data_IF_631630010513
#
_entry.id   IF_631630010513
#
_cell.length_a   1.000
_cell.length_b   1.000
_cell.length_c   1.000
_cell.angle_alpha   90.00
_cell.angle_beta   90.00
_cell.angle_gamma   90.00
#
_symmetry.space_group_name_H-M   'P 1'
#
loop_
_entity.id
_entity.type
_entity.pdbx_description
1 polymer ?
#
# COMPACT_ATOMS: atom_id res chain seq x y z
N UNK A 1 23.91 -1.73 -4.43
CA UNK A 1 23.42 -1.34 -3.16
C UNK A 1 22.82 -1.60 -2.65
N UNK A 2 22.66 -2.88 -1.56
CA UNK A 2 21.90 -3.64 -0.95
C UNK A 2 20.95 -2.51 0.04
N UNK A 3 20.05 -2.54 -0.44
CA UNK A 3 18.93 -1.49 0.69
C UNK A 3 19.04 -2.38 1.69
N UNK A 4 18.72 -0.88 2.61
CA UNK A 4 18.45 -1.88 3.88
C UNK A 4 16.89 -2.11 4.46
N UNK A 5 16.06 -2.88 4.61
CA UNK A 5 14.73 -3.01 4.38
C UNK A 5 13.94 -3.02 5.71
N UNK A 6 15.05 -2.97 6.62
CA UNK A 6 14.72 -2.64 8.37
C UNK A 6 14.46 -1.43 8.67
N UNK A 7 15.09 -0.34 7.96
CA UNK A 7 14.79 1.33 7.85
C UNK A 7 13.85 1.77 7.61
N UNK A 8 12.95 2.71 8.35
CA UNK A 8 11.87 3.70 7.94
C UNK A 8 12.95 4.67 7.09
N UNK A 9 12.24 5.02 5.78
CA UNK A 9 12.79 6.05 5.17
C UNK A 9 11.73 6.95 4.99
N UNK A 10 12.08 8.44 4.77
CA UNK A 10 11.58 9.22 4.16
C UNK A 10 11.94 9.79 3.14
N UNK A 11 10.45 9.57 1.95
CA UNK A 11 10.84 9.99 0.65
C UNK A 11 10.22 11.24 0.02
N UNK A 12 10.53 12.18 -0.71
CA UNK A 12 9.27 12.97 -1.43
C UNK A 12 9.00 12.18 -2.73
N UNK A 13 8.04 12.21 -2.84
CA UNK A 13 7.18 11.11 -4.05
C UNK A 13 6.57 12.10 -4.95
N UNK A 14 6.04 11.92 -5.81
CA UNK A 14 5.97 12.31 -6.84
C UNK A 14 4.37 12.15 -6.50
N UNK A 15 3.50 12.87 -7.02
CA UNK A 15 1.83 12.77 -7.61
C UNK A 15 1.70 11.27 -8.45
N UNK A 16 0.66 10.35 -7.38
CA UNK A 16 0.23 9.29 -8.14
C UNK A 16 -1.35 9.15 -8.13
N UNK A 17 -1.16 8.17 -8.99
CA UNK A 17 -3.23 8.15 -9.37
C UNK A 17 -3.50 6.42 -9.48
N UNK A 18 -4.70 6.18 -8.83
CA UNK A 18 -5.28 4.90 -8.08
C UNK A 18 -6.71 5.03 -8.76
N UNK A 19 -7.10 3.38 -9.08
CA UNK A 19 -8.42 3.02 -9.55
C UNK A 19 -8.54 2.11 -8.16
N UNK A 20 -9.50 2.41 -7.39
CA UNK A 20 -9.89 1.58 -6.22
C UNK A 20 -10.96 0.57 -6.56
N UNK A 21 -11.08 -0.26 -6.01
CA UNK A 21 -12.20 -1.17 -5.78
C UNK A 21 -12.81 -1.64 -4.26
N UNK A 22 -14.10 -1.81 -3.84
CA UNK A 22 -14.13 -2.46 -2.74
C UNK A 22 -14.80 -3.66 -2.80
N UNK A 23 -14.15 -4.29 -1.46
CA UNK A 23 -14.62 -5.80 -1.10
C UNK A 23 -15.52 -5.77 -0.15
N UNK A 24 -16.63 -6.31 -0.13
CA UNK A 24 -18.09 -6.68 1.06
C UNK A 24 -17.26 -7.07 2.36
N UNK A 25 -16.43 -7.73 1.89
CA UNK A 25 -15.73 -8.76 3.22
C UNK A 25 -14.34 -8.66 2.67
N UNK A 26 -13.45 -8.87 4.04
CA UNK A 26 -12.02 -9.15 4.19
C UNK A 26 -11.51 -11.04 3.86
N UNK A 27 -12.82 -11.77 3.41
CA UNK A 27 -12.45 -13.24 3.14
C UNK A 27 -11.72 -13.56 2.13
N UNK A 28 -10.61 -14.08 1.73
CA UNK A 28 -9.83 -13.91 0.61
C UNK A 28 -10.41 -14.47 -0.85
N UNK A 29 -11.34 -15.16 -0.74
CA UNK A 29 -12.38 -15.49 -2.52
C UNK A 29 -12.61 -14.53 -2.49
N UNK A 30 -13.30 -13.37 -1.98
CA UNK A 30 -14.17 -12.38 -2.01
C UNK A 30 -13.60 -11.47 -2.90
N UNK A 31 -12.09 -10.94 -1.71
CA UNK A 31 -11.24 -9.99 -1.94
C UNK A 31 -10.19 -10.68 -3.58
N UNK A 32 -10.45 -12.00 -4.15
CA UNK A 32 -10.08 -12.52 -5.38
C UNK A 32 -11.05 -11.82 -6.14
N UNK A 33 -11.55 -12.38 -6.39
CA UNK A 33 -13.11 -12.04 -7.23
C UNK A 33 -12.84 -10.65 -7.27
N UNK A 34 -13.22 -9.75 -6.75
CA UNK A 34 -12.81 -8.08 -6.63
C UNK A 34 -11.60 -7.71 -7.44
N UNK A 35 -10.17 -8.64 -7.21
CA UNK A 35 -9.07 -8.11 -7.91
C UNK A 35 -9.27 -8.76 -9.20
N UNK A 36 -10.03 -9.52 -9.40
CA UNK A 36 -9.96 -10.37 -11.04
C UNK A 36 -11.09 -9.15 -11.72
N UNK A 37 -11.66 -8.42 -11.25
CA UNK A 37 -12.87 -7.74 -11.71
C UNK A 37 -12.14 -6.56 -12.16
N UNK A 38 -11.14 -6.01 -11.13
CA UNK A 38 -11.01 -4.44 -11.44
C UNK A 38 -9.76 -4.87 -12.43
N UNK A 39 -8.85 -5.94 -12.46
CA UNK A 39 -7.68 -6.22 -13.83
C UNK A 39 -8.59 -6.47 -15.14
N UNK A 40 -9.51 -7.42 -14.63
CA UNK A 40 -10.50 -7.23 -16.48
C UNK A 40 -10.91 -5.95 -16.92
N UNK A 41 -11.55 -5.18 -15.43
CA UNK A 41 -12.08 -3.69 -16.35
C UNK A 41 -10.87 -2.83 -16.96
N UNK A 42 -9.81 -2.55 -15.85
CA UNK A 42 -8.81 -2.04 -16.30
C UNK A 42 -8.62 -2.95 -17.75
N UNK A 43 -8.11 -4.17 -18.03
CA UNK A 43 -7.72 -4.02 -19.51
C UNK A 43 -8.99 -4.17 -20.26
N UNK A 44 -10.08 -4.44 -20.54
CA UNK A 44 -10.67 -3.72 -21.14
C UNK A 44 -10.94 -2.46 -22.21
N UNK A 45 -10.41 -1.57 -20.59
CA UNK A 45 -10.23 -0.08 -21.36
C UNK A 45 -9.22 0.22 -21.78
N UNK A 46 -8.16 -1.21 -22.24
CA UNK A 46 -6.77 -0.95 -22.47
C UNK A 46 -5.43 0.00 -21.42
N UNK A 47 -5.69 -0.05 -19.80
CA UNK A 47 -5.21 0.40 -19.01
C UNK A 47 -4.29 -0.87 -18.56
N UNK A 48 -3.28 -0.12 -17.95
CA UNK A 48 -1.97 -1.44 -17.00
C UNK A 48 -1.26 -0.25 -16.41
N UNK A 49 -1.32 -1.29 -15.31
CA UNK A 49 -0.38 -0.47 -14.35
C UNK A 49 1.17 -0.82 -14.33
N UNK A 50 2.01 -0.29 -13.82
CA UNK A 50 3.28 -0.89 -14.41
C UNK A 50 3.38 -1.49 -12.14
N UNK A 51 2.27 -1.46 -11.68
CA UNK A 51 2.63 -1.16 -10.41
C UNK A 51 1.82 -3.13 -9.71
N UNK A 52 2.12 -3.51 -8.68
CA UNK A 52 1.67 -4.82 -8.21
C UNK A 52 0.37 -4.05 -7.69
N UNK A 53 -0.80 -5.35 -7.51
CA UNK A 53 -2.19 -4.85 -6.39
C UNK A 53 -1.86 -4.10 -5.14
N UNK A 54 -2.26 -3.18 -4.79
CA UNK A 54 -2.08 -2.63 -3.65
C UNK A 54 -3.40 -2.38 -2.24
N UNK A 55 -3.41 -2.91 -1.50
CA UNK A 55 -4.42 -2.62 -0.80
C UNK A 55 -4.21 -1.37 0.38
N UNK A 56 -5.42 -0.51 0.29
CA UNK A 56 -5.64 0.97 0.95
C UNK A 56 -6.00 0.27 2.63
N UNK A 57 -5.31 0.81 3.40
CA UNK A 57 -5.33 0.17 4.92
C UNK A 57 -5.68 1.25 5.80
N UNK A 58 -6.85 1.67 6.43
CA UNK A 58 -7.89 2.74 7.25
C UNK A 58 -6.05 3.07 8.24
N UNK A 59 -6.02 3.87 8.53
CA UNK A 59 -5.74 4.52 9.78
C UNK A 59 -5.93 4.11 11.11
N UNK A 60 -7.48 4.37 10.97
CA UNK A 60 -8.54 3.69 12.46
C UNK A 60 -8.67 2.43 12.43
N UNK A 61 -8.41 1.74 12.13
CA UNK A 61 -8.36 -0.06 11.96
C UNK A 61 -6.89 -0.23 12.13
N UNK A 62 -5.45 1.02 11.71
CA UNK A 62 -4.37 0.00 12.23
C UNK A 62 -3.84 0.81 13.51
N UNK A 63 -4.23 1.96 14.22
CA UNK A 63 -4.49 2.10 15.37
C UNK A 63 -5.58 1.62 16.22
N UNK A 64 -6.26 0.55 15.68
CA UNK A 64 -6.69 -0.38 16.77
C UNK A 64 -5.93 -1.65 16.73
N UNK A 65 -5.00 -2.07 15.73
CA UNK A 65 -4.20 -3.55 15.77
C UNK A 65 -5.04 -4.12 14.90
N UNK A 66 -6.07 -3.75 13.88
CA UNK A 66 -6.71 -4.49 12.74
C UNK A 66 -5.89 -4.30 11.34
N UNK A 67 -5.10 -5.11 11.29
CA UNK A 67 -4.36 -5.23 9.88
C UNK A 67 -4.67 -5.82 9.17
N UNK A 68 -5.84 -7.20 8.47
CA UNK A 68 -6.06 -7.84 8.26
C UNK A 68 -7.87 -7.51 7.30
N UNK A 69 -8.09 -6.74 7.67
CA UNK A 69 -9.04 -5.78 6.99
C UNK A 69 -9.03 -5.24 5.66
N UNK A 70 -8.59 -6.07 4.74
CA UNK A 70 -8.50 -6.23 3.15
C UNK A 70 -9.45 -5.93 2.71
N UNK A 71 -10.48 -4.21 2.47
CA UNK A 71 -11.86 -4.18 1.93
C UNK A 71 -11.24 -3.67 0.50
N UNK A 72 -9.96 -2.57 0.61
CA UNK A 72 -9.92 -1.62 -0.33
C UNK A 72 -8.57 -2.19 -1.03
N UNK A 73 -9.27 -2.32 -2.33
CA UNK A 73 -7.98 -2.69 -3.37
C UNK A 73 -7.70 -1.33 -4.65
N UNK A 74 -6.25 -1.50 -5.04
CA UNK A 74 -5.93 -0.59 -5.83
C UNK A 74 -5.01 -1.18 -6.85
N UNK A 75 -5.38 -0.75 -8.09
CA UNK A 75 -4.11 -0.37 -8.90
C UNK A 75 -3.29 0.94 -8.75
N UNK A 76 -2.50 0.98 -8.95
CA UNK A 76 -1.22 2.56 -9.31
C UNK A 76 -0.76 2.58 -10.58
N UNK A 77 -0.72 4.30 -10.39
CA UNK A 77 -0.32 4.69 -11.83
C UNK A 77 0.71 5.95 -11.89
N UNK A 78 1.71 6.39 -12.53
CA UNK A 78 2.51 7.49 -12.73
C UNK A 78 2.13 8.41 -13.45
N UNK A 79 0.90 8.00 -14.07
CA UNK A 79 -0.22 9.35 -15.04
C UNK A 79 -1.28 8.94 -14.59
N UNK A 80 -2.00 9.98 -15.06
CA UNK A 80 -3.87 9.74 -14.87
C UNK A 80 -4.15 8.78 -15.54
N UNK A 81 -4.73 8.19 -15.41
CA UNK A 81 -5.41 6.97 -16.35
C UNK A 81 -6.64 7.37 -17.19
N UNK A 82 -6.45 6.96 -18.23
CA UNK A 82 -7.20 7.76 -19.40
C UNK A 82 -8.70 6.71 -19.56
N UNK A 83 -10.08 7.60 -19.63
CA UNK A 83 -11.39 6.68 -19.64
C UNK A 83 -11.52 5.93 -18.24
N UNK A 84 -11.42 6.28 -17.04
CA UNK A 84 -11.70 5.96 -15.95
C UNK A 84 -11.46 6.99 -14.98
N UNK A 85 -12.60 7.06 -14.12
CA UNK A 85 -12.20 8.10 -12.57
C UNK A 85 -11.07 7.23 -11.90
N UNK A 86 -10.08 8.04 -11.21
CA UNK A 86 -9.39 7.63 -10.48
C UNK A 86 -9.73 8.43 -9.58
N UNK A 87 -8.38 8.30 -8.43
CA UNK A 87 -7.94 9.13 -7.11
C UNK A 87 -6.51 9.45 -6.81
N UNK A 88 -6.37 10.46 -6.58
CA UNK A 88 -4.83 11.40 -6.70
C UNK A 88 -4.20 10.64 -5.32
N UNK A 89 -3.34 10.22 -5.18
CA UNK A 89 -2.26 9.81 -4.20
C UNK A 89 -1.55 11.31 -4.43
N UNK A 90 -1.66 12.23 -3.60
CA UNK A 90 -1.06 13.54 -3.53
C UNK A 90 0.40 13.73 -3.56
N UNK A 91 0.84 14.20 -4.32
CA UNK A 91 2.59 14.46 -3.87
C UNK A 91 2.99 15.04 -2.71
N UNK A 92 4.00 14.86 -1.94
CA UNK A 92 4.76 15.19 -0.96
C UNK A 92 5.48 14.39 -0.11
N UNK A 93 5.40 14.53 1.57
CA UNK A 93 6.68 13.67 2.17
C UNK A 93 5.47 12.40 2.12
N UNK A 94 6.45 11.11 1.98
CA UNK A 94 5.84 10.13 2.81
C UNK A 94 6.71 8.63 3.44
N UNK A 95 6.29 8.21 4.47
CA UNK A 95 7.11 7.47 5.26
C UNK A 95 7.01 6.21 4.39
N UNK A 96 8.04 5.58 4.32
CA UNK A 96 7.93 4.15 3.58
C UNK A 96 8.68 3.22 4.59
N UNK A 97 8.23 2.14 5.05
CA UNK A 97 8.40 0.79 5.48
C UNK A 97 8.23 -0.30 4.84
N UNK A 98 9.37 -1.44 4.96
CA UNK A 98 9.66 -2.48 4.25
C UNK A 98 8.80 -3.43 5.32
N UNK A 99 7.85 -4.33 5.72
CA UNK A 99 7.55 -5.91 5.96
C UNK A 99 8.24 -7.00 5.45
N UNK A 100 9.17 -7.61 6.12
CA UNK A 100 9.82 -9.09 5.63
C UNK A 100 9.16 -10.02 6.11
N UNK A 101 8.64 -10.80 5.83
CA UNK A 101 7.87 -12.23 6.49
C UNK A 101 6.63 -12.13 6.21
N UNK A 102 6.11 -13.22 6.98
CA UNK A 102 4.84 -13.63 6.88
C UNK A 102 3.67 -12.28 7.36
N UNK A 103 2.43 -12.63 6.05
CA UNK A 103 1.35 -11.06 6.89
C UNK A 103 1.40 -11.28 8.00
N UNK A 104 0.68 -12.28 9.09
CA UNK A 104 0.40 -12.30 10.22
C UNK A 104 1.19 -11.35 11.15
N UNK A 105 2.86 -11.12 11.30
CA UNK A 105 4.01 -10.54 11.60
C UNK A 105 4.03 -8.97 10.83
N UNK A 106 2.63 -8.67 9.72
CA UNK A 106 2.77 -7.27 9.11
C UNK A 106 2.66 -6.14 10.68
N UNK A 107 1.72 -6.41 11.65
CA UNK A 107 1.60 -5.55 12.72
C UNK A 107 2.61 -5.33 13.30
N UNK A 108 3.96 -5.20 12.80
CA UNK A 108 4.89 -5.02 13.58
C UNK A 108 5.57 -3.97 12.87
N UNK A 109 5.64 -4.06 11.83
CA UNK A 109 5.94 -2.62 10.84
C UNK A 109 4.73 -1.66 10.68
N UNK A 110 3.81 -1.55 11.14
CA UNK A 110 2.79 -0.82 11.22
C UNK A 110 2.88 -0.31 12.72
N UNK A 111 3.05 -0.65 13.68
CA UNK A 111 3.86 -0.37 15.25
C UNK A 111 5.30 0.50 14.95
N UNK A 112 6.19 -0.31 14.31
CA UNK A 112 7.24 0.72 13.98
C UNK A 112 6.89 1.99 13.12
N UNK A 113 5.85 1.84 11.83
CA UNK A 113 5.79 3.58 11.48
C UNK A 113 5.04 4.26 12.51
N UNK A 114 3.97 3.63 13.50
CA UNK A 114 3.53 4.28 14.17
C UNK A 114 4.60 5.07 15.60
N UNK A 115 5.27 4.26 15.92
CA UNK A 115 6.49 4.80 16.54
C UNK A 115 7.02 5.47 16.52
N UNK A 116 7.87 5.64 15.19
CA UNK A 116 8.66 6.27 14.53
C UNK A 116 7.98 7.88 14.76
N UNK A 117 6.71 7.68 14.11
CA UNK A 117 6.03 8.81 13.74
C UNK A 117 5.74 9.91 15.01
N UNK A 118 4.98 9.84 16.59
CA UNK A 118 5.66 9.68 17.46
C UNK A 118 6.67 10.26 17.97
N UNK A 119 7.84 9.47 17.79
CA UNK A 119 8.83 10.02 18.02
C UNK A 119 9.47 11.47 17.32
N UNK A 120 9.39 11.39 16.28
CA UNK A 120 9.43 12.51 15.20
C UNK A 120 8.50 13.61 14.99
N UNK A 121 7.34 13.71 16.21
CA UNK A 121 6.19 14.13 15.87
C UNK A 121 5.71 14.75 14.37
N UNK A 122 5.56 13.34 13.87
CA UNK A 122 4.87 13.86 12.55
C UNK A 122 3.38 12.90 12.67
N UNK A 123 2.79 14.33 11.81
CA UNK A 123 1.17 13.95 11.68
C UNK A 123 1.33 12.99 10.57
N UNK A 124 0.88 11.85 10.63
CA UNK A 124 0.10 11.25 9.56
C UNK A 124 -1.23 11.30 8.40
N UNK A 125 -0.98 10.68 7.39
CA UNK A 125 -2.43 11.14 6.34
C UNK A 125 -3.30 10.05 7.10
N UNK A 126 -4.58 9.50 6.54
CA UNK A 126 -5.70 9.15 6.85
C UNK A 126 -4.92 7.53 6.34
N UNK A 127 -4.53 7.12 4.68
CA UNK A 127 -4.56 5.88 4.66
C UNK A 127 -3.58 5.50 4.22
N UNK A 128 -2.86 4.27 4.72
CA UNK A 128 -1.45 3.43 4.25
C UNK A 128 -1.93 2.54 3.23
N UNK A 129 -0.87 2.99 2.31
CA UNK A 129 -0.39 2.11 0.99
C UNK A 129 0.28 1.09 0.96
N UNK A 130 -0.55 -0.37 1.24
CA UNK A 130 0.28 -1.50 0.71
C UNK A 130 0.32 -2.01 -0.11
N UNK A 131 2.13 -2.58 -0.42
CA UNK A 131 1.68 -3.32 -1.75
C UNK A 131 2.88 -4.27 -1.75
N UNK A 132 2.44 -5.77 -2.05
CA UNK A 132 3.63 -6.38 -2.25
C UNK A 132 4.62 -6.20 -3.42
N UNK A 133 6.04 -6.22 -3.07
CA UNK A 133 6.84 -5.65 -3.93
C UNK A 133 7.70 -7.09 -4.31
N UNK A 134 7.93 -7.59 -3.62
CA UNK A 134 8.33 -9.11 -4.16
C UNK A 134 7.65 -10.19 -3.59
N UNK A 135 7.85 -11.52 -4.41
CA UNK A 135 6.70 -12.38 -3.67
C UNK A 135 7.43 -13.87 -4.28
N UNK A 136 6.71 -15.15 -3.78
CA UNK A 136 7.03 -16.33 -3.76
C UNK A 136 8.12 -16.89 -5.35
N UNK A 137 7.26 -16.27 -6.29
CA UNK A 137 7.24 -16.36 -7.75
C UNK A 137 8.98 -16.01 -8.37
N UNK A 138 9.52 -15.00 -7.38
CA UNK A 138 10.65 -14.32 -7.32
C UNK A 138 11.79 -15.12 -6.45
N UNK A 139 11.07 -15.65 -5.37
CA UNK A 139 12.17 -16.32 -4.33
C UNK A 139 12.04 -17.45 -3.71
N UNK A 140 11.89 -18.93 -4.04
CA UNK A 140 11.69 -19.38 -3.11
C UNK A 140 11.51 -19.72 -1.77
N UNK A 141 10.29 -19.65 -1.25
CA UNK A 141 9.68 -19.91 0.17
C UNK A 141 9.19 -18.62 0.92
N UNK A 142 8.31 -19.34 1.56
CA UNK A 142 7.04 -18.05 2.02
C UNK A 142 7.55 -17.53 2.83
N UNK A 143 9.12 -17.23 3.21
CA UNK A 143 9.91 -16.30 4.01
C UNK A 143 10.54 -15.00 3.27
N UNK A 144 10.40 -14.80 1.82
CA UNK A 144 10.14 -13.99 1.12
C UNK A 144 9.37 -13.21 0.69
N UNK A 145 8.34 -12.82 1.14
CA UNK A 145 7.66 -11.51 0.93
C UNK A 145 8.38 -10.63 1.53
N UNK A 146 8.45 -9.64 0.54
CA UNK A 146 8.27 -8.23 0.82
C UNK A 146 7.08 -7.43 0.11
N UNK A 147 6.60 -6.84 1.82
CA UNK A 147 5.54 -5.32 1.69
C UNK A 147 5.82 -4.47 1.79
N UNK A 148 6.01 -3.32 1.03
CA UNK A 148 6.01 -2.16 1.17
C UNK A 148 4.81 -1.45 1.94
N UNK A 149 4.70 -0.34 2.74
CA UNK A 149 4.13 0.02 3.53
C UNK A 149 4.08 1.65 3.08
N UNK A 150 3.50 2.60 3.04
CA UNK A 150 3.49 3.70 2.90
C UNK A 150 2.37 4.54 3.50
N UNK A 151 2.88 6.06 4.22
CA UNK A 151 1.64 6.82 4.52
C UNK A 151 1.97 8.48 4.20
N UNK A 152 1.52 8.99 3.87
CA UNK A 152 1.81 10.73 3.64
C UNK A 152 2.21 11.28 5.10
N UNK A 153 2.92 12.19 5.25
CA UNK A 153 3.38 12.83 6.29
C UNK A 153 2.80 14.93 5.98
N UNK A 154 1.75 15.16 6.75
CA UNK A 154 1.07 15.88 6.24
C UNK A 154 1.37 17.38 6.59
N UNK A 155 2.52 17.55 7.94
CA UNK A 155 2.97 18.50 7.91
C UNK A 155 4.47 19.05 7.69
N UNK A 156 4.79 18.03 6.79
CA UNK A 156 6.49 18.31 6.36
C UNK A 156 6.55 19.71 5.09
N UNK A 157 5.31 20.11 4.68
CA UNK A 157 5.06 20.67 3.60
C UNK A 157 4.40 21.90 3.63
N UNK A 158 4.44 22.19 4.89
CA UNK A 158 3.45 23.60 5.71
C UNK A 158 4.36 24.72 5.77
#
# INVERSE_FOLDING_TARGET
MQKDFSQIEILKTPAQYYIATHSSSADDKIVAIKISELLMHCDKLGIKSPYNIGFLQSAVDIHQGIYDNYLHVYMLFDTPPKKITYTTKPEGHYLYAYHHGHWDTIGETYYKILAYSEEHKLTLGTSFYETTILDELTRSGYDNYETQISVQIMDMDK
#
